data_IF_173651135937
#
_entry.id   IF_173651135937
#
_cell.length_a   1.000
_cell.length_b   1.000
_cell.length_c   1.000
_cell.angle_alpha   90.00
_cell.angle_beta   90.00
_cell.angle_gamma   90.00
#
_symmetry.space_group_name_H-M   'P 1'
#
loop_
_entity.id
_entity.type
_entity.pdbx_description
1 polymer ?
#
# COMPACT_ATOMS: atom_id res chain seq x y z
N UNK A 1 -6.83 9.50 20.08
CA UNK A 1 -5.68 9.93 18.55
C UNK A 1 -6.96 9.96 17.86
N UNK A 2 -7.40 11.47 17.06
CA UNK A 2 -8.33 11.65 16.22
C UNK A 2 -7.66 11.84 14.67
N UNK A 3 -7.86 10.75 13.91
CA UNK A 3 -7.01 10.57 12.43
C UNK A 3 -7.98 11.22 11.22
N UNK A 4 -6.52 12.64 11.06
CA UNK A 4 -7.87 13.08 10.26
C UNK A 4 -7.90 12.30 8.87
N UNK A 5 -8.59 13.42 7.95
CA UNK A 5 -8.37 12.80 6.56
C UNK A 5 -7.66 12.80 5.67
N UNK A 6 -6.77 14.37 5.46
CA UNK A 6 -5.76 14.08 4.78
C UNK A 6 -4.36 13.46 5.47
N UNK A 7 -4.79 13.18 6.83
CA UNK A 7 -3.34 12.11 7.11
C UNK A 7 -3.33 10.73 7.04
N UNK A 8 -5.00 10.08 6.76
CA UNK A 8 -5.33 9.15 5.61
C UNK A 8 -5.00 8.96 4.59
N UNK A 9 -5.14 9.84 3.88
CA UNK A 9 -4.94 10.25 2.16
C UNK A 9 -3.39 9.89 2.26
N UNK A 10 -2.57 10.50 2.60
CA UNK A 10 -1.12 11.12 2.88
C UNK A 10 -0.31 9.14 3.10
N UNK A 11 -0.88 8.95 4.19
CA UNK A 11 -0.60 7.34 4.62
C UNK A 11 -1.13 6.53 3.49
N UNK A 12 -2.04 6.50 2.87
CA UNK A 12 -2.75 5.31 1.76
C UNK A 12 -1.62 5.80 0.29
N UNK A 13 -1.54 7.37 -0.10
CA UNK A 13 -0.31 7.67 -1.01
C UNK A 13 0.71 6.85 -0.93
N UNK A 14 1.29 6.94 0.09
CA UNK A 14 2.35 6.40 0.63
C UNK A 14 2.74 4.88 0.75
N UNK A 15 1.52 4.34 0.91
CA UNK A 15 1.44 2.59 0.70
C UNK A 15 1.42 2.46 -1.05
N UNK A 16 0.58 3.30 -1.65
CA UNK A 16 0.52 2.71 -2.68
C UNK A 16 1.37 3.23 -3.24
N UNK A 17 2.41 3.93 -3.29
CA UNK A 17 3.79 3.96 -3.44
C UNK A 17 4.87 2.85 -3.59
N UNK A 18 4.67 2.16 -2.25
CA UNK A 18 5.33 1.34 -1.41
C UNK A 18 4.96 0.13 -2.58
N UNK A 19 3.54 -0.25 -2.27
CA UNK A 19 2.88 -1.40 -3.45
C UNK A 19 3.37 -1.30 -4.80
N UNK A 20 3.87 0.02 -5.41
CA UNK A 20 3.97 0.35 -7.17
C UNK A 20 6.06 -0.24 -7.16
N UNK A 21 6.46 0.59 -5.97
CA UNK A 21 8.02 -0.57 -5.79
C UNK A 21 8.16 -1.46 -5.78
N UNK A 22 6.99 -2.51 -4.75
CA UNK A 22 7.49 -3.67 -4.32
C UNK A 22 6.55 -4.81 -5.91
N UNK A 23 5.75 -4.34 -6.60
CA UNK A 23 5.04 -5.35 -7.44
C UNK A 23 5.90 -4.65 -8.78
N UNK A 24 6.80 -3.79 -9.06
CA UNK A 24 7.31 -3.22 -10.00
C UNK A 24 9.02 -4.03 -10.01
N UNK A 25 8.97 -4.12 -8.90
CA UNK A 25 10.26 -5.22 -8.40
C UNK A 25 10.87 -6.13 -9.67
N UNK A 26 11.89 -6.11 -10.27
CA UNK A 26 11.85 -7.41 -11.45
C UNK A 26 12.19 -8.34 -10.77
N UNK A 27 11.86 -9.07 -9.43
CA UNK A 27 12.06 -10.19 -9.11
C UNK A 27 10.69 -10.44 -8.93
N UNK A 28 9.69 -9.46 -8.99
CA UNK A 28 7.94 -9.81 -8.60
C UNK A 28 7.81 -10.58 -10.31
N UNK A 29 7.11 -11.63 -10.27
CA UNK A 29 6.41 -12.20 -11.64
C UNK A 29 5.24 -12.59 -11.20
N UNK A 30 4.31 -12.60 -12.82
CA UNK A 30 3.11 -12.40 -13.24
C UNK A 30 3.46 -13.32 -13.99
N UNK A 31 2.32 -14.27 -14.31
CA UNK A 31 1.69 -15.72 -15.05
C UNK A 31 1.17 -14.98 -16.17
N UNK A 32 0.96 -13.87 -16.08
CA UNK A 32 0.21 -12.98 -17.53
C UNK A 32 0.48 -11.16 -17.30
N UNK A 33 0.95 -10.64 -18.79
CA UNK A 33 1.04 -9.42 -18.75
C UNK A 33 -0.24 -8.76 -17.68
N UNK A 34 0.53 -8.28 -16.38
CA UNK A 34 -0.38 -7.88 -15.41
C UNK A 34 -1.55 -6.32 -15.89
N UNK A 35 -2.68 -6.36 -15.67
CA UNK A 35 -3.68 -5.15 -16.21
C UNK A 35 -4.01 -4.16 -14.71
N UNK A 36 -5.13 -3.41 -15.20
CA UNK A 36 -5.48 -2.66 -14.05
C UNK A 36 -6.81 -3.18 -13.29
N UNK A 37 -6.97 -4.75 -13.56
CA UNK A 37 -8.59 -5.15 -13.11
C UNK A 37 -7.74 -6.43 -11.97
N UNK A 38 -6.76 -7.21 -12.78
CA UNK A 38 -6.77 -8.48 -12.72
C UNK A 38 -4.90 -9.07 -12.77
N UNK A 39 -4.09 -9.31 -11.72
CA UNK A 39 -2.48 -9.79 -11.88
C UNK A 39 -2.56 -11.36 -10.92
N UNK A 40 -2.54 -12.16 -12.09
CA UNK A 40 -2.36 -13.57 -11.17
C UNK A 40 -0.74 -13.25 -11.29
N UNK A 41 -0.28 -13.56 -10.14
CA UNK A 41 0.97 -13.37 -9.59
C UNK A 41 1.74 -15.11 -10.01
N UNK A 42 3.13 -15.32 -10.71
CA UNK A 42 3.65 -16.41 -10.52
C UNK A 42 4.47 -16.37 -9.39
N UNK A 43 3.97 -17.83 -8.22
CA UNK A 43 4.79 -17.67 -7.04
C UNK A 43 5.50 -18.80 -7.37
N UNK A 44 5.83 -19.62 -8.44
CA UNK A 44 7.17 -20.10 -8.81
C UNK A 44 8.18 -19.29 -8.98
N UNK A 45 8.19 -18.69 -9.65
CA UNK A 45 8.96 -17.96 -10.40
C UNK A 45 9.28 -16.56 -9.38
N UNK A 46 8.59 -16.14 -8.80
CA UNK A 46 8.78 -14.50 -7.79
C UNK A 46 9.53 -15.30 -6.61
N UNK A 47 10.51 -14.54 -6.07
CA UNK A 47 11.07 -14.89 -4.65
C UNK A 47 10.07 -14.40 -3.53
N UNK A 48 10.54 -15.76 -2.53
CA UNK A 48 9.35 -16.39 -1.60
C UNK A 48 9.77 -14.67 -1.04
N UNK A 49 10.78 -14.15 -0.10
CA UNK A 49 10.59 -13.28 0.53
C UNK A 49 10.26 -12.13 -0.06
N UNK A 50 10.20 -12.19 -1.20
CA UNK A 50 9.70 -10.72 -1.86
C UNK A 50 7.98 -10.78 -2.37
N UNK A 51 7.53 -12.14 -2.19
CA UNK A 51 6.18 -12.66 -2.11
C UNK A 51 5.51 -12.03 -0.85
N UNK A 52 5.98 -12.61 -0.07
CA UNK A 52 5.16 -12.10 1.35
C UNK A 52 5.37 -11.45 1.90
N UNK A 53 6.75 -10.49 1.83
CA UNK A 53 6.60 -8.84 2.24
C UNK A 53 5.59 -7.94 1.41
N UNK A 54 5.14 -8.45 0.14
CA UNK A 54 4.73 -7.52 -0.84
C UNK A 54 2.95 -7.74 -0.26
N UNK A 55 2.54 -8.88 0.24
CA UNK A 55 1.40 -9.71 0.47
C UNK A 55 1.12 -9.24 2.00
N UNK A 56 2.34 -8.95 2.57
CA UNK A 56 1.81 -8.54 4.29
C UNK A 56 1.87 -7.08 4.16
N UNK A 57 2.82 -5.90 2.61
CA UNK A 57 1.79 -4.75 2.73
C UNK A 57 0.58 -4.32 2.26
N UNK A 58 0.40 -5.40 0.98
CA UNK A 58 -0.84 -5.27 1.03
C UNK A 58 -2.02 -5.33 1.79
N UNK A 59 -2.03 -6.56 2.28
CA UNK A 59 -2.85 -6.81 3.25
C UNK A 59 -2.84 -5.79 4.43
N UNK A 60 -2.04 -5.00 5.02
CA UNK A 60 -1.68 -4.02 5.87
C UNK A 60 -2.19 -2.82 5.27
N UNK A 61 -2.24 -2.43 3.64
CA UNK A 61 -2.91 -1.17 3.36
C UNK A 61 -4.60 -1.22 2.69
N UNK A 62 -4.88 -2.76 2.33
CA UNK A 62 -6.60 -3.31 2.50
C UNK A 62 -7.14 -3.17 3.62
N UNK A 63 -6.67 -3.90 5.05
CA UNK A 63 -7.10 -3.94 5.79
C UNK A 63 -7.39 -2.42 6.91
N UNK A 64 -6.33 -1.81 6.63
CA UNK A 64 -5.66 -1.31 8.03
C UNK A 64 -5.75 0.55 7.57
N UNK A 65 -5.93 0.13 5.98
CA UNK A 65 -5.77 1.88 5.70
C UNK A 65 -7.20 2.53 4.85
N UNK A 66 -7.54 1.21 3.67
CA UNK A 66 -8.41 1.49 3.03
C UNK A 66 -10.22 1.71 3.74
N UNK A 67 -10.56 1.50 4.58
CA UNK A 67 -11.53 1.42 5.39
C UNK A 67 -11.94 2.85 5.87
N UNK A 68 -10.78 3.98 5.75
CA UNK A 68 -11.06 5.28 6.13
C UNK A 68 -11.06 5.94 5.08
N UNK A 69 -10.96 5.47 3.54
CA UNK A 69 -11.19 6.37 2.72
C UNK A 69 -12.66 5.68 1.79
N UNK A 70 -13.10 6.97 1.34
CA UNK A 70 -14.56 6.98 0.30
C UNK A 70 -14.16 5.41 -0.57
N UNK A 71 -15.40 5.04 -0.64
CA UNK A 71 -15.72 3.29 -1.30
C UNK A 71 -14.94 3.31 -2.57
N UNK A 72 -14.11 2.50 -2.80
CA UNK A 72 -13.00 2.30 -4.24
C UNK A 72 -12.16 3.59 -4.39
N UNK A 73 -11.78 4.19 -3.33
CA UNK A 73 -10.70 5.18 -3.56
C UNK A 73 -9.60 4.84 -4.29
N UNK A 74 -9.06 3.73 -3.90
CA UNK A 74 -8.21 3.04 -4.61
C UNK A 74 -8.34 2.78 -5.76
N UNK A 75 -9.23 2.84 -6.86
CA UNK A 75 -9.72 2.48 -8.10
C UNK A 75 -9.95 3.85 -8.69
N UNK A 76 -10.58 4.60 -7.95
CA UNK A 76 -11.07 5.96 -8.93
C UNK A 76 -9.82 7.14 -8.81
N UNK A 77 -8.97 7.09 -8.03
CA UNK A 77 -7.85 7.90 -7.60
C UNK A 77 -6.54 7.83 -8.00
N UNK A 78 -6.06 8.28 -8.58
CA UNK A 78 -4.68 8.20 -9.80
C UNK A 78 -3.16 7.85 -8.32
N UNK A 79 -3.36 8.11 -7.10
CA UNK A 79 -1.75 8.55 -6.43
C UNK A 79 -2.48 6.85 -5.27
N UNK A 80 -3.54 6.48 -5.12
CA UNK A 80 -4.14 5.65 -4.38
C UNK A 80 -4.30 4.29 -5.56
N UNK A 81 -4.11 4.42 -6.83
CA UNK A 81 -4.29 3.50 -8.19
C UNK A 81 -3.01 2.07 -7.48
N UNK A 82 -3.56 0.83 -7.86
CA UNK A 82 -2.55 -0.28 -8.13
C UNK A 82 -1.36 0.29 -9.19
N UNK A 83 -0.13 -0.49 -9.17
CA UNK A 83 0.74 -0.05 -10.33
C UNK A 83 0.62 -0.20 -11.94
N UNK A 84 -0.38 -1.07 -12.08
CA UNK A 84 -0.79 -1.10 -13.26
C UNK A 84 -1.66 -0.12 -14.13
N UNK A 85 -3.16 0.30 -13.22
CA UNK A 85 -3.25 1.21 -13.49
C UNK A 85 -3.13 2.55 -13.03
N UNK A 86 -1.85 2.57 -12.26
CA UNK A 86 -1.31 4.08 -12.11
C UNK A 86 0.10 4.41 -13.42
N UNK A 87 0.04 3.05 -14.05
CA UNK A 87 1.07 3.39 -14.89
C UNK A 87 0.34 3.42 -16.65
N UNK A 88 -0.78 3.24 -16.70
CA UNK A 88 -1.68 2.81 -17.75
C UNK A 88 -2.85 4.47 -17.65
N UNK A 89 -2.07 5.15 -19.21
CA UNK A 89 -2.19 6.19 -19.60
C UNK A 89 -3.92 6.16 -19.90
N UNK A 90 -4.35 5.14 -20.83
CA UNK A 90 -5.72 5.12 -20.91
C UNK A 90 -6.72 5.02 -19.71
N UNK A 91 -6.19 4.74 -18.03
CA UNK A 91 -6.97 4.42 -17.34
C UNK A 91 -7.75 5.89 -17.15
N UNK A 92 -9.16 5.77 -16.95
CA UNK A 92 -10.24 6.86 -16.07
C UNK A 92 -10.20 7.34 -14.81
N UNK A 93 -9.57 8.61 -14.48
CA UNK A 93 -9.55 8.51 -12.93
C UNK A 93 -10.90 9.34 -12.54
N UNK A 94 -11.88 9.32 -11.85
CA UNK A 94 -13.12 9.62 -11.50
C UNK A 94 -12.86 10.73 -10.30
N UNK A 95 -12.10 10.67 -9.24
CA UNK A 95 -11.14 11.63 -8.08
C UNK A 95 -9.92 12.05 -7.98
N UNK A 96 -10.11 13.50 -7.76
CA UNK A 96 -8.93 14.21 -7.40
C UNK A 96 -9.15 14.53 -5.84
N UNK A 97 -7.35 14.90 -5.42
CA UNK A 97 -7.81 14.90 -4.17
C UNK A 97 -7.31 17.10 -4.24
N UNK A 98 -7.97 17.35 -3.36
CA UNK A 98 -8.25 18.99 -3.26
C UNK A 98 -7.77 19.16 -1.50
N UNK A 99 -6.13 19.16 -2.09
CA UNK A 99 -5.26 19.29 -0.52
C UNK A 99 -5.94 20.83 0.75
N UNK A 100 -6.48 21.88 -0.33
CA UNK A 100 -7.14 22.91 0.94
C UNK A 100 -8.44 22.61 0.81
N UNK A 101 -9.43 21.83 0.60
CA UNK A 101 -10.34 21.19 1.18
C UNK A 101 -10.41 20.00 2.47
N UNK A 102 -9.14 19.52 2.24
CA UNK A 102 -9.04 18.24 2.64
C UNK A 102 -10.03 17.22 2.20
N UNK A 103 -9.96 16.81 0.40
CA UNK A 103 -11.39 16.07 0.64
C UNK A 103 -10.85 15.39 -1.23
N UNK A 104 -11.80 14.59 -1.36
CA UNK A 104 -11.20 13.71 -2.45
C UNK A 104 -12.50 14.32 -3.51
N UNK A 105 -12.43 15.04 -4.97
CA UNK A 105 -13.60 15.48 -5.57
C UNK A 105 -13.74 14.93 -7.08
N UNK A 106 -15.21 14.63 -7.01
CA UNK A 106 -15.34 14.15 -8.60
C UNK A 106 -14.87 15.17 -9.41
N UNK A 107 -15.18 15.23 -10.98
CA UNK A 107 -15.29 16.01 -11.89
C UNK A 107 -15.85 17.43 -11.87
N UNK A 108 -17.07 17.03 -10.83
CA UNK A 108 -18.10 18.32 -11.16
C UNK A 108 -17.56 19.00 -9.84
N UNK A 109 -16.98 18.41 -9.06
CA UNK A 109 -16.53 19.56 -7.55
C UNK A 109 -17.08 18.43 -6.46
N UNK A 110 -17.77 18.17 -6.42
CA UNK A 110 -18.57 17.35 -5.56
C UNK A 110 -17.61 16.48 -4.86
N UNK A 111 -17.89 16.44 -3.53
CA UNK A 111 -16.94 15.85 -2.63
C UNK A 111 -17.44 14.32 -2.28
N UNK A 112 -16.04 13.46 -2.05
CA UNK A 112 -16.78 11.93 -2.00
C UNK A 112 -16.63 11.80 -0.22
N UNK A 113 -17.57 11.29 -0.21
CA UNK A 113 -17.81 10.94 1.20
C UNK A 113 -16.94 9.88 1.98
N UNK A 114 -16.16 10.45 3.06
CA UNK A 114 -15.26 9.77 4.13
C UNK A 114 -16.16 8.96 4.78
N UNK A 115 -15.76 8.09 5.16
CA UNK A 115 -16.69 6.56 5.67
C UNK A 115 -16.38 7.07 7.39
N UNK A 116 -17.57 7.30 8.23
CA UNK A 116 -17.51 7.44 9.62
C UNK A 116 -16.92 5.81 10.13
N UNK A 117 -16.22 6.28 10.83
CA UNK A 117 -15.54 4.44 11.52
C UNK A 117 -15.53 4.70 13.04
N UNK A 118 -16.11 3.46 13.79
CA UNK A 118 -16.26 3.62 15.20
C UNK A 118 -14.82 3.65 15.57
N UNK A 119 -14.66 4.78 16.94
CA UNK A 119 -13.49 5.10 17.44
C UNK A 119 -12.48 3.83 17.84
N UNK A 120 -13.40 2.80 18.21
CA UNK A 120 -12.73 1.23 18.57
C UNK A 120 -12.30 0.87 17.30
N UNK A 121 -12.63 0.94 16.31
CA UNK A 121 -12.00 0.40 15.33
C UNK A 121 -10.97 1.33 14.57
N UNK A 122 -11.33 2.71 15.03
CA UNK A 122 -10.18 3.30 14.30
C UNK A 122 -8.72 3.08 15.54
N UNK A 123 -9.01 2.91 16.67
CA UNK A 123 -7.82 2.47 17.57
C UNK A 123 -7.52 1.27 17.44
N UNK A 124 -8.18 0.14 16.67
CA UNK A 124 -7.61 -1.04 16.47
C UNK A 124 -7.00 -1.08 15.73
N UNK A 125 -7.04 -0.48 14.36
CA UNK A 125 -6.18 -0.51 13.10
C UNK A 125 -5.20 0.64 13.68
N UNK A 126 -5.60 1.78 13.60
CA UNK A 126 -3.79 2.43 14.11
C UNK A 126 -3.12 1.66 14.84
N UNK A 127 -3.30 0.37 15.85
CA UNK A 127 -2.36 0.14 16.85
C UNK A 127 -1.90 -1.25 15.92
N UNK A 128 -2.68 -1.48 14.52
CA UNK A 128 -2.15 -2.54 13.89
C UNK A 128 -1.45 -2.12 12.76
N UNK A 129 -1.47 -0.99 12.39
CA UNK A 129 -0.73 -0.17 11.51
C UNK A 129 0.63 -0.15 12.45
N UNK A 130 0.43 0.66 13.76
CA UNK A 130 1.96 0.60 14.11
C UNK A 130 2.67 -0.94 14.59
N UNK A 131 2.28 -1.71 15.01
CA UNK A 131 2.75 -2.67 14.64
C UNK A 131 3.08 -3.62 13.82
N UNK A 132 2.46 -3.67 12.57
CA UNK A 132 2.60 -4.11 11.32
C UNK A 132 4.15 -3.35 10.66
N UNK A 133 3.70 -1.87 10.41
CA UNK A 133 4.77 -1.11 10.25
C UNK A 133 5.93 -1.44 10.88
N UNK A 134 6.64 -1.78 11.90
CA UNK A 134 7.68 -1.95 12.73
C UNK A 134 8.26 -3.47 11.95
N UNK A 135 7.09 -4.15 11.90
CA UNK A 135 7.14 -5.53 11.09
C UNK A 135 8.42 -5.30 9.65
N UNK A 136 6.87 -4.35 9.07
CA UNK A 136 7.64 -4.18 7.52
C UNK A 136 8.56 -3.40 7.53
N UNK A 137 9.13 -2.57 8.62
CA UNK A 137 10.64 -2.13 8.23
C UNK A 137 11.23 -2.90 8.70
N UNK A 138 11.22 -4.25 9.56
CA UNK A 138 12.19 -5.74 10.17
C UNK A 138 12.82 -6.56 8.87
N UNK A 139 11.57 -6.42 8.20
CA UNK A 139 11.21 -7.48 7.01
C UNK A 139 12.18 -7.06 5.60
N UNK A 140 12.08 -5.83 5.53
CA UNK A 140 12.97 -5.20 4.33
C UNK A 140 14.02 -4.73 5.06
N UNK A 141 14.77 -4.52 6.05
CA UNK A 141 16.16 -3.77 6.25
C UNK A 141 16.70 -5.00 7.17
N UNK A 142 15.85 -5.77 7.87
CA UNK A 142 16.72 -6.47 8.96
C UNK A 142 17.18 -8.19 8.64
N UNK A 143 16.03 -8.50 7.21
CA UNK A 143 15.68 -9.91 7.20
C UNK A 143 16.90 -10.44 7.18
N UNK A 144 18.30 -9.83 6.73
CA UNK A 144 19.66 -10.74 6.75
C UNK A 144 20.29 -10.97 8.34
N UNK A 145 19.82 -10.32 9.18
CA UNK A 145 20.41 -10.26 10.44
C UNK A 145 19.65 -11.03 11.71
N UNK A 146 18.10 -10.35 11.63
CA UNK A 146 17.00 -10.90 12.54
C UNK A 146 16.13 -11.94 11.89
N UNK A 147 16.40 -12.97 12.71
CA UNK A 147 16.24 -14.61 12.69
C UNK A 147 14.83 -14.31 12.54
N UNK A 148 13.85 -13.31 13.13
CA UNK A 148 12.27 -13.59 12.80
C UNK A 148 12.14 -13.49 11.59
N UNK A 149 12.69 -11.84 11.41
CA UNK A 149 12.20 -11.38 9.79
C UNK A 149 12.23 -12.70 9.05
N UNK A 150 13.74 -12.86 8.89
CA UNK A 150 14.32 -14.57 8.13
C UNK A 150 13.24 -15.61 8.10
N UNK A 151 12.56 -16.09 9.07
CA UNK A 151 11.93 -16.68 9.40
C UNK A 151 10.19 -16.32 8.64
N UNK A 152 10.04 -15.09 8.94
CA UNK A 152 8.25 -14.91 8.39
C UNK A 152 9.17 -14.43 6.88
N UNK A 153 9.83 -14.96 6.21
CA UNK A 153 10.31 -14.43 4.52
C UNK A 153 10.53 -15.57 4.29
N UNK A 154 10.02 -17.20 5.08
CA UNK A 154 10.21 -18.21 4.48
C UNK A 154 11.23 -18.78 4.35
N UNK A 155 12.22 -18.42 5.46
CA UNK A 155 13.62 -18.54 5.80
C UNK A 155 14.89 -18.06 4.70
N UNK A 156 14.24 -17.39 3.72
CA UNK A 156 15.27 -16.41 2.84
C UNK A 156 15.09 -14.84 3.21
N UNK A 157 16.37 -14.37 2.92
CA UNK A 157 16.89 -13.00 2.50
C UNK A 157 16.36 -12.74 0.99
N UNK A 158 16.10 -11.02 1.34
CA UNK A 158 16.18 -10.35 0.28
C UNK A 158 16.16 -9.03 0.20
N UNK A 159 16.91 -8.43 -0.80
CA UNK A 159 17.43 -7.09 -1.23
C UNK A 159 16.53 -6.07 -2.01
N UNK A 160 15.61 -5.41 -0.82
CA UNK A 160 14.63 -4.30 -1.80
C UNK A 160 15.40 -3.27 -2.36
N UNK A 161 14.42 -3.07 -3.51
CA UNK A 161 15.02 -1.64 -3.76
C UNK A 161 15.15 -0.35 -3.07
N UNK A 162 16.18 0.46 -3.50
CA UNK A 162 16.69 1.61 -2.76
C UNK A 162 15.56 2.45 -2.77
N UNK A 163 14.08 2.55 -3.31
CA UNK A 163 12.71 2.95 -3.44
C UNK A 163 12.26 2.97 -2.48
N UNK A 164 12.05 1.40 -2.57
CA UNK A 164 11.00 0.74 -1.65
C UNK A 164 11.68 0.82 0.20
N UNK A 165 12.96 1.05 0.08
CA UNK A 165 13.98 1.22 1.74
C UNK A 165 13.36 2.78 1.84
N UNK A 166 13.25 3.49 1.06
CA UNK A 166 13.36 5.06 1.37
C UNK A 166 11.80 5.29 1.53
N UNK A 167 10.62 4.60 0.85
CA UNK A 167 9.33 4.85 1.05
C UNK A 167 8.69 4.60 2.40
N UNK A 168 9.42 3.06 3.01
CA UNK A 168 9.26 2.48 4.46
C UNK A 168 9.80 3.76 5.24
N UNK A 169 10.93 3.96 4.86
CA UNK A 169 11.83 4.95 6.37
C UNK A 169 10.45 6.75 6.26
N UNK A 170 10.03 7.22 5.12
CA UNK A 170 9.38 7.99 5.23
C UNK A 170 7.93 7.57 5.93
N UNK A 171 7.13 6.53 5.78
CA UNK A 171 5.92 5.85 6.26
C UNK A 171 6.40 5.96 7.80
N UNK A 172 7.69 5.27 8.37
CA UNK A 172 7.93 4.76 9.72
C UNK A 172 8.99 5.99 10.44
N UNK A 173 9.28 7.22 10.00
CA UNK A 173 10.45 7.97 10.96
C UNK A 173 9.77 8.53 11.70
#
# INVERSE_FOLDING_TARGET
MQVTTCQVYELAVDYAALLRALFGDPGFKFLQKPTAEVSAIDTENTHMGLFWVTDFVQTTYIDNILPFLPSHASRKTKELGNPWAYGDSSYQWELTWDAEAGALKDKNGNSATFPTVAQAEVKSKMENLVSRGFMIKKLVFDNGSDFMAKMAMGGQTYNFSDEAKAIITKIYS
#
